data_IF_663572565017
#
_entry.id   IF_663572565017
#
_cell.length_a   1.000
_cell.length_b   1.000
_cell.length_c   1.000
_cell.angle_alpha   90.00
_cell.angle_beta   90.00
_cell.angle_gamma   90.00
#
_symmetry.space_group_name_H-M   'P 1'
#
loop_
_entity.id
_entity.type
_entity.pdbx_description
1 polymer ?
#
# COMPACT_ATOMS: atom_id res chain seq x y z
N UNK A 1 -6.42 28.14 -13.62
CA UNK A 1 -6.72 27.75 -12.41
C UNK A 1 -8.65 28.02 -12.25
N UNK A 2 -9.64 29.03 -12.76
CA UNK A 2 -10.90 29.19 -12.96
C UNK A 2 -11.46 27.89 -13.63
N UNK A 3 -11.13 27.74 -14.91
CA UNK A 3 -11.46 26.72 -16.15
C UNK A 3 -11.33 25.14 -15.36
N UNK A 4 -9.81 24.92 -14.98
CA UNK A 4 -9.96 23.59 -14.55
C UNK A 4 -10.68 23.55 -13.28
N UNK A 5 -11.05 23.98 -12.36
CA UNK A 5 -12.17 24.29 -11.38
C UNK A 5 -13.76 23.95 -12.15
N UNK A 6 -13.64 24.72 -12.84
CA UNK A 6 -15.17 24.80 -13.54
C UNK A 6 -15.65 23.18 -14.07
N UNK A 7 -14.21 22.67 -15.15
CA UNK A 7 -14.40 21.50 -15.73
C UNK A 7 -14.39 20.11 -14.44
N UNK A 8 -13.34 20.15 -13.38
CA UNK A 8 -13.85 19.23 -12.52
C UNK A 8 -15.25 19.23 -12.06
N UNK A 9 -15.92 20.94 -11.36
CA UNK A 9 -17.06 20.37 -11.27
C UNK A 9 -18.12 19.83 -12.33
N UNK A 10 -18.10 20.70 -13.60
CA UNK A 10 -18.70 19.43 -14.95
C UNK A 10 -18.72 18.20 -14.64
N UNK A 11 -17.53 17.76 -13.95
CA UNK A 11 -17.42 16.47 -14.24
C UNK A 11 -17.62 15.51 -13.39
N UNK A 12 -17.58 16.08 -11.86
CA UNK A 12 -18.65 16.04 -11.00
C UNK A 12 -20.23 15.61 -11.12
N UNK A 13 -20.58 16.76 -11.70
CA UNK A 13 -22.15 16.79 -12.19
C UNK A 13 -22.29 15.54 -13.20
N UNK A 14 -21.18 15.49 -14.24
CA UNK A 14 -21.44 14.31 -15.41
C UNK A 14 -20.85 13.01 -14.52
N UNK A 15 -20.34 12.93 -13.48
CA UNK A 15 -20.24 11.46 -12.69
C UNK A 15 -21.79 10.65 -12.16
N UNK A 16 -22.44 12.15 -11.58
CA UNK A 16 -23.67 11.80 -11.14
C UNK A 16 -24.85 11.63 -11.80
N UNK A 17 -24.70 12.39 -12.73
CA UNK A 17 -25.60 11.63 -13.81
C UNK A 17 -25.22 10.43 -14.94
N UNK A 18 -24.15 10.08 -15.31
CA UNK A 18 -24.00 9.13 -15.48
C UNK A 18 -24.35 8.01 -14.96
N UNK A 19 -24.11 8.11 -13.17
CA UNK A 19 -24.62 6.88 -12.56
C UNK A 19 -25.95 6.80 -12.47
N UNK A 20 -27.11 7.81 -12.30
CA UNK A 20 -28.49 7.93 -12.10
C UNK A 20 -29.38 7.54 -13.65
N UNK A 21 -28.53 7.80 -14.65
CA UNK A 21 -28.93 7.87 -16.09
C UNK A 21 -28.71 6.28 -16.25
N UNK A 22 -27.61 5.26 -15.88
CA UNK A 22 -27.52 4.21 -15.99
C UNK A 22 -28.15 3.16 -15.10
N UNK A 23 -28.17 3.82 -13.76
CA UNK A 23 -29.46 3.26 -13.04
C UNK A 23 -31.02 3.31 -13.65
N UNK A 24 -31.07 4.53 -13.98
CA UNK A 24 -32.71 4.14 -14.56
C UNK A 24 -32.72 3.58 -15.64
N UNK A 25 -31.58 3.70 -16.70
CA UNK A 25 -31.15 2.61 -17.45
C UNK A 25 -31.44 0.83 -17.46
N UNK A 26 -31.17 0.72 -16.22
CA UNK A 26 -31.29 -0.73 -15.80
C UNK A 26 -32.51 -0.94 -15.26
N UNK A 27 -33.35 0.37 -14.83
CA UNK A 27 -34.83 -0.01 -13.96
C UNK A 27 -35.41 -0.01 -14.97
N UNK A 28 -35.48 0.20 -16.16
CA UNK A 28 -36.20 1.14 -17.72
C UNK A 28 -36.53 -0.96 -18.29
N UNK A 29 -35.26 -1.55 -17.77
CA UNK A 29 -35.09 -2.61 -19.16
C UNK A 29 -36.33 -3.52 -18.55
N UNK A 30 -36.57 -4.19 -16.99
CA UNK A 30 -37.69 -4.75 -17.16
C UNK A 30 -39.45 -4.12 -16.67
N UNK A 31 -39.04 -2.86 -16.68
CA UNK A 31 -40.76 -2.25 -16.51
C UNK A 31 -40.80 -2.44 -18.81
N UNK A 32 -40.07 -1.95 -19.28
CA UNK A 32 -40.78 -2.38 -20.59
C UNK A 32 -40.96 -4.36 -20.77
N UNK A 33 -39.96 -4.90 -20.55
CA UNK A 33 -40.30 -5.90 -20.69
C UNK A 33 -41.63 -6.30 -20.00
N UNK A 34 -42.19 -5.66 -18.93
CA UNK A 34 -43.87 -6.16 -18.62
C UNK A 34 -45.19 -5.35 -19.42
N UNK A 35 -44.23 -4.32 -19.52
CA UNK A 35 -45.54 -3.43 -20.47
C UNK A 35 -45.42 -3.38 -21.51
N UNK A 36 -44.83 -3.78 -22.69
CA UNK A 36 -44.87 -3.80 -23.65
C UNK A 36 -44.77 -5.25 -24.24
N UNK A 37 -43.96 -6.17 -23.84
CA UNK A 37 -43.72 -7.47 -24.05
C UNK A 37 -44.28 -8.90 -23.81
N UNK A 38 -45.08 -7.89 -22.09
CA UNK A 38 -46.27 -9.05 -21.36
C UNK A 38 -45.46 -9.87 -20.81
N UNK A 39 -43.64 -10.03 -20.56
CA UNK A 39 -42.93 -11.34 -19.94
C UNK A 39 -42.08 -10.57 -19.03
N UNK A 40 -41.60 -11.38 -18.46
CA UNK A 40 -40.85 -10.97 -17.08
C UNK A 40 -39.65 -11.89 -16.88
N UNK A 41 -38.42 -11.78 -17.71
CA UNK A 41 -37.54 -12.58 -17.04
C UNK A 41 -36.73 -12.42 -16.13
N UNK A 42 -37.31 -13.36 -14.97
CA UNK A 42 -36.65 -13.23 -13.67
C UNK A 42 -35.38 -12.97 -13.38
N UNK A 43 -34.16 -13.37 -14.34
CA UNK A 43 -33.00 -13.46 -14.34
C UNK A 43 -32.54 -11.94 -14.73
N UNK A 44 -32.97 -11.34 -15.46
CA UNK A 44 -32.66 -10.27 -15.88
C UNK A 44 -33.06 -8.88 -15.18
N UNK A 45 -34.44 -9.46 -15.03
CA UNK A 45 -35.22 -8.44 -13.77
C UNK A 45 -34.55 -8.67 -12.24
N UNK A 46 -33.80 -9.44 -11.72
CA UNK A 46 -32.95 -9.88 -10.41
C UNK A 46 -31.88 -8.76 -10.80
N UNK A 47 -31.25 -9.14 -11.92
CA UNK A 47 -29.42 -8.46 -12.30
C UNK A 47 -29.94 -6.81 -12.44
N UNK A 48 -30.74 -6.51 -13.41
CA UNK A 48 -30.94 -4.94 -13.49
C UNK A 48 -31.38 -4.67 -12.01
N UNK A 49 -32.58 -5.04 -11.07
CA UNK A 49 -32.43 -4.40 -9.51
C UNK A 49 -31.79 -4.30 -8.65
N UNK A 50 -30.73 -5.30 -9.03
CA UNK A 50 -29.06 -5.79 -7.89
C UNK A 50 -28.23 -4.42 -8.87
N UNK A 51 -28.38 -4.33 -9.95
CA UNK A 51 -26.87 -3.27 -10.28
C UNK A 51 -27.30 -1.81 -10.08
N UNK A 52 -28.83 -1.86 -10.44
CA UNK A 52 -29.49 -0.27 -10.30
C UNK A 52 -29.13 0.08 -8.49
N UNK A 53 -29.44 -0.88 -7.72
CA UNK A 53 -29.15 -0.80 -6.45
C UNK A 53 -28.06 -0.67 -5.81
N UNK A 54 -26.79 -1.28 -6.18
CA UNK A 54 -25.21 -1.58 -6.32
C UNK A 54 -24.86 0.33 -6.54
N UNK A 55 -25.59 0.95 -7.52
CA UNK A 55 -25.05 2.22 -8.30
C UNK A 55 -25.39 3.14 -7.13
N UNK A 56 -26.91 2.94 -7.08
CA UNK A 56 -27.69 3.96 -6.25
C UNK A 56 -26.86 4.10 -4.79
N UNK A 57 -26.45 2.88 -4.50
CA UNK A 57 -26.52 2.78 -2.94
C UNK A 57 -24.82 3.31 -3.00
N UNK A 58 -23.78 2.94 -3.66
CA UNK A 58 -22.27 3.65 -4.26
C UNK A 58 -21.82 5.36 -4.09
N UNK A 59 -22.92 6.02 -4.79
CA UNK A 59 -23.25 7.05 -4.89
C UNK A 59 -23.65 7.87 -3.61
N UNK A 60 -24.59 7.50 -2.89
CA UNK A 60 -24.81 8.15 -1.64
C UNK A 60 -23.70 8.28 -0.44
N UNK A 61 -23.82 8.83 0.08
CA UNK A 61 -22.31 9.39 1.06
C UNK A 61 -22.56 8.14 1.99
N UNK A 62 -21.89 7.36 2.71
CA UNK A 62 -22.04 6.49 3.42
C UNK A 62 -21.48 7.29 4.65
N UNK A 63 -22.77 7.13 6.06
CA UNK A 63 -22.21 7.94 7.27
C UNK A 63 -20.99 6.60 7.78
N UNK A 64 -19.75 7.16 7.64
CA UNK A 64 -19.10 6.19 8.12
C UNK A 64 -18.93 6.08 9.95
N UNK A 65 -19.44 4.89 10.07
CA UNK A 65 -19.24 4.71 11.42
C UNK A 65 -17.84 4.57 11.93
N UNK A 66 -18.02 5.98 12.88
CA UNK A 66 -16.31 6.09 13.32
C UNK A 66 -16.15 5.38 14.54
N UNK A 67 -16.02 4.26 14.40
CA UNK A 67 -15.08 3.68 15.77
C UNK A 67 -13.90 4.03 16.26
N UNK A 68 -13.61 4.81 17.47
CA UNK A 68 -11.90 5.11 17.56
C UNK A 68 -11.34 4.25 17.37
N UNK A 69 -10.04 4.86 15.90
CA UNK A 69 -9.24 4.08 15.77
C UNK A 69 -7.67 4.04 16.77
N UNK A 70 -7.93 4.25 17.60
CA UNK A 70 -7.00 4.45 18.79
C UNK A 70 -7.31 4.91 19.96
N UNK A 71 -6.41 5.27 21.17
CA UNK A 71 -6.45 5.97 22.12
C UNK A 71 -6.42 7.28 21.69
N UNK A 72 -7.51 7.91 22.82
CA UNK A 72 -7.56 9.38 22.89
C UNK A 72 -6.64 10.42 23.38
N UNK A 73 -5.95 10.48 22.51
CA UNK A 73 -4.95 11.92 23.37
C UNK A 73 -5.91 13.10 24.12
N UNK A 74 -5.58 12.90 25.51
CA UNK A 74 -6.15 14.32 25.97
C UNK A 74 -5.14 15.07 26.23
N UNK A 75 -5.01 16.58 26.05
CA UNK A 75 -4.39 17.73 26.17
C UNK A 75 -3.49 17.45 27.63
N UNK A 76 -4.31 17.15 28.74
CA UNK A 76 -3.94 17.24 30.70
C UNK A 76 -2.46 15.95 30.40
N UNK A 77 -3.07 14.48 29.28
CA UNK A 77 -2.37 13.72 29.68
C UNK A 77 -0.89 14.43 29.11
N UNK A 78 -1.31 14.62 27.42
CA UNK A 78 -0.19 15.09 26.69
C UNK A 78 0.55 16.73 26.29
N UNK A 79 0.72 17.43 27.09
CA UNK A 79 0.61 19.04 27.42
C UNK A 79 1.88 18.92 26.28
N UNK A 80 2.91 18.73 26.31
CA UNK A 80 4.08 18.78 25.60
C UNK A 80 3.32 18.98 23.74
N UNK A 81 2.62 17.45 23.23
CA UNK A 81 1.93 17.52 21.95
C UNK A 81 0.89 18.44 22.04
N UNK A 82 0.31 18.81 22.60
CA UNK A 82 -0.99 19.73 22.35
C UNK A 82 -0.27 21.17 22.23
N UNK A 83 0.37 21.20 22.87
CA UNK A 83 1.34 22.95 22.84
C UNK A 83 2.32 22.99 21.36
N UNK A 84 2.30 21.76 20.82
CA UNK A 84 2.87 21.45 19.42
C UNK A 84 2.20 21.83 18.92
N UNK A 85 0.88 20.91 18.61
CA UNK A 85 -0.26 20.91 17.53
C UNK A 85 -0.86 22.19 17.80
N UNK A 86 -0.71 23.40 18.75
CA UNK A 86 -1.27 24.73 18.86
C UNK A 86 -0.43 25.60 18.43
N UNK A 87 0.93 24.92 18.11
CA UNK A 87 1.83 25.96 17.64
C UNK A 87 1.98 25.74 15.87
N UNK A 88 2.15 24.67 15.77
CA UNK A 88 0.87 24.42 14.20
C UNK A 88 0.09 25.03 13.71
N UNK A 89 -1.47 24.49 14.40
CA UNK A 89 -2.32 25.21 14.09
C UNK A 89 -2.08 26.64 13.72
N UNK A 90 -1.09 27.42 15.11
CA UNK A 90 -1.35 28.51 14.57
C UNK A 90 -0.58 29.54 13.37
N UNK A 91 0.36 28.12 13.18
CA UNK A 91 1.65 29.00 12.15
C UNK A 91 0.72 28.88 10.94
N UNK A 92 -0.30 27.58 10.51
CA UNK A 92 -0.29 27.68 9.34
C UNK A 92 -2.37 28.07 9.05
N UNK A 93 -2.30 28.50 10.44
CA UNK A 93 -3.73 29.89 10.21
C UNK A 93 -4.93 28.96 10.15
N UNK A 94 -5.17 27.52 11.10
CA UNK A 94 -6.00 26.85 10.77
C UNK A 94 -6.34 26.40 12.20
N UNK A 95 -7.67 26.29 12.82
CA UNK A 95 -8.35 25.85 14.20
C UNK A 95 -7.84 24.61 14.36
N UNK A 96 -7.27 24.22 15.90
CA UNK A 96 -6.90 22.75 16.15
C UNK A 96 -7.96 21.79 15.89
N UNK A 97 -7.71 20.68 15.42
CA UNK A 97 -8.32 19.34 15.40
C UNK A 97 -9.13 19.25 16.82
N UNK A 98 -10.68 18.99 16.98
CA UNK A 98 -11.53 18.76 17.94
C UNK A 98 -11.29 17.39 18.53
N UNK A 99 -10.37 16.16 17.87
CA UNK A 99 -9.77 14.71 18.34
C UNK A 99 -8.77 14.82 18.02
N UNK A 100 -8.21 14.28 18.75
CA UNK A 100 -6.40 13.70 18.51
C UNK A 100 -6.72 12.62 19.12
N UNK A 101 -6.45 11.01 18.18
CA UNK A 101 -5.84 10.07 18.36
C UNK A 101 -4.70 8.86 17.81
N UNK A 102 -4.20 8.66 18.83
CA UNK A 102 -3.10 7.81 18.56
C UNK A 102 -3.17 6.66 18.23
N UNK A 103 -2.59 6.56 16.83
CA UNK A 103 -2.54 4.72 15.95
C UNK A 103 -1.83 4.43 16.14
N UNK A 104 -1.69 3.14 15.34
CA UNK A 104 -0.57 2.09 15.01
C UNK A 104 -0.17 2.03 13.48
N UNK A 105 -0.91 3.03 12.96
CA UNK A 105 -0.37 3.42 11.66
C UNK A 105 0.42 3.91 11.26
N UNK A 106 1.55 4.08 10.32
CA UNK A 106 2.99 4.71 9.68
C UNK A 106 2.34 5.63 9.20
N UNK A 107 0.80 6.55 9.40
CA UNK A 107 0.71 7.87 8.87
C UNK A 107 0.31 9.01 10.49
N UNK A 108 0.49 10.20 9.39
CA UNK A 108 -0.15 10.81 10.16
C UNK A 108 -1.60 11.67 9.08
N UNK A 109 -2.54 11.99 9.74
CA UNK A 109 -3.92 12.67 9.13
C UNK A 109 -4.66 13.38 9.44
N UNK A 110 -5.01 14.76 9.18
CA UNK A 110 -6.59 15.29 9.67
C UNK A 110 -7.61 14.38 8.80
N UNK A 111 -8.86 14.25 9.46
CA UNK A 111 -9.96 13.61 8.91
C UNK A 111 -10.92 14.65 9.34
N UNK A 112 -12.34 14.93 8.75
CA UNK A 112 -13.58 15.85 8.97
C UNK A 112 -14.37 14.80 9.15
N UNK A 113 -15.08 14.78 10.14
CA UNK A 113 -15.97 13.33 10.63
C UNK A 113 -17.79 14.21 11.03
N UNK A 114 -18.30 13.38 10.30
CA UNK A 114 -19.62 14.33 10.45
C UNK A 114 -20.08 14.98 9.68
N UNK A 115 -21.52 15.79 9.05
CA UNK A 115 -21.90 16.58 8.30
C UNK A 115 -22.46 16.11 6.94
N UNK A 116 -22.73 16.27 6.25
CA UNK A 116 -23.21 15.97 4.96
C UNK A 116 -22.14 17.17 3.88
N UNK A 117 -21.67 16.54 3.01
CA UNK A 117 -21.29 17.44 1.98
C UNK A 117 -20.21 17.99 2.42
N UNK A 118 -19.51 18.05 3.05
CA UNK A 118 -18.66 18.91 3.92
C UNK A 118 -19.03 20.16 4.77
N UNK A 119 -20.17 20.07 5.06
CA UNK A 119 -20.81 20.98 5.99
C UNK A 119 -21.50 20.26 7.49
N UNK A 120 -21.08 20.97 8.59
CA UNK A 120 -21.51 20.86 10.09
C UNK A 120 -20.77 19.01 10.49
N UNK A 121 -19.70 18.87 10.26
CA UNK A 121 -18.48 18.26 10.49
C UNK A 121 -17.40 18.77 11.29
N UNK A 122 -17.21 17.60 12.83
CA UNK A 122 -15.68 18.02 13.30
C UNK A 122 -14.08 17.49 12.79
N UNK A 123 -13.39 18.23 13.06
CA UNK A 123 -11.99 17.57 12.57
C UNK A 123 -11.41 16.52 13.41
N UNK A 124 -11.02 15.56 13.08
CA UNK A 124 -9.75 14.64 13.91
C UNK A 124 -8.88 14.45 13.29
N UNK A 125 -7.95 14.39 13.97
CA UNK A 125 -6.10 14.10 13.94
C UNK A 125 -5.80 12.77 14.37
N UNK A 126 -5.33 11.93 13.14
CA UNK A 126 -4.74 10.93 13.96
C UNK A 126 -3.41 10.76 13.70
N UNK A 127 -2.70 10.25 14.81
CA UNK A 127 -1.31 10.60 14.58
C UNK A 127 -0.74 9.06 15.07
N UNK A 128 -0.18 8.85 13.91
CA UNK A 128 0.51 7.29 14.04
C UNK A 128 1.89 7.25 14.99
N UNK A 129 1.73 6.54 16.08
CA UNK A 129 2.90 6.52 17.21
C UNK A 129 4.46 6.38 16.53
N UNK A 130 4.02 4.88 15.27
CA UNK A 130 5.10 4.82 14.67
C UNK A 130 6.44 5.70 13.91
N UNK A 131 4.96 7.02 13.23
CA UNK A 131 5.94 7.72 12.60
C UNK A 131 6.71 8.83 13.25
N UNK A 132 5.94 8.90 14.91
CA UNK A 132 6.25 9.71 16.24
C UNK A 132 7.96 9.25 16.58
N UNK A 133 8.05 7.97 16.58
CA UNK A 133 9.19 7.58 16.32
C UNK A 133 10.40 7.29 15.36
N UNK A 134 10.17 7.48 14.58
CA UNK A 134 10.83 7.62 13.01
C UNK A 134 11.55 9.20 13.10
N UNK A 135 10.25 10.10 13.13
CA UNK A 135 10.22 11.41 12.60
C UNK A 135 11.42 12.26 13.81
N UNK A 136 12.30 13.02 13.90
CA UNK A 136 12.54 14.43 14.86
C UNK A 136 11.52 15.42 14.90
N UNK A 137 11.17 15.87 16.17
CA UNK A 137 10.22 16.69 15.97
C UNK A 137 10.02 17.85 14.83
N UNK A 138 11.18 18.62 14.16
CA UNK A 138 10.87 19.69 13.10
C UNK A 138 9.80 18.26 11.93
N UNK A 139 10.85 17.86 11.65
CA UNK A 139 10.25 16.69 10.52
C UNK A 139 8.78 16.46 10.39
N UNK A 140 7.95 15.59 11.65
CA UNK A 140 6.92 15.52 12.27
C UNK A 140 6.21 17.08 12.03
N UNK A 141 6.68 17.89 12.50
CA UNK A 141 5.85 19.23 12.41
C UNK A 141 5.72 19.69 11.01
N UNK A 142 6.59 19.69 10.04
CA UNK A 142 6.68 19.57 8.57
C UNK A 142 5.57 18.81 8.38
N UNK A 143 5.56 17.48 8.48
CA UNK A 143 4.36 16.63 8.09
C UNK A 143 3.04 17.21 8.04
N UNK A 144 2.87 17.66 9.33
CA UNK A 144 1.13 18.17 10.27
C UNK A 144 1.50 19.41 9.23
N UNK A 145 2.23 20.31 9.73
CA UNK A 145 2.01 21.55 8.49
C UNK A 145 1.41 21.20 7.07
N UNK A 146 1.80 20.23 6.64
CA UNK A 146 1.47 19.70 5.42
C UNK A 146 -0.12 19.39 5.21
N UNK A 147 -1.03 18.01 6.32
CA UNK A 147 -1.79 17.89 6.46
C UNK A 147 -2.94 19.26 6.84
N UNK A 148 -2.51 20.18 8.30
CA UNK A 148 -2.76 21.13 8.00
C UNK A 148 -3.55 21.71 6.85
N UNK A 149 -2.41 21.79 5.89
CA UNK A 149 -2.37 22.61 4.91
C UNK A 149 -3.91 22.40 3.56
N UNK A 150 -4.15 20.87 4.09
CA UNK A 150 -5.36 20.51 3.36
C UNK A 150 -6.22 20.76 3.80
N UNK A 151 -6.16 22.20 4.71
CA UNK A 151 -7.57 22.83 5.29
C UNK A 151 -7.49 24.11 4.75
N UNK A 152 -6.68 25.09 4.75
CA UNK A 152 -6.76 25.98 4.37
C UNK A 152 -6.82 26.56 3.12
N UNK A 153 -8.01 27.29 2.68
CA UNK A 153 -7.63 28.00 1.65
C UNK A 153 -8.57 27.44 0.38
N UNK A 154 -8.81 26.30 0.91
CA UNK A 154 -9.89 25.46 -0.31
C UNK A 154 -10.68 26.46 -0.43
N UNK A 155 -10.92 26.98 -2.19
CA UNK A 155 -12.19 27.02 -2.61
C UNK A 155 -13.04 26.03 -2.44
N UNK A 156 -14.57 26.37 -2.03
CA UNK A 156 -15.48 25.27 -1.61
C UNK A 156 -15.59 23.87 -2.48
N UNK A 157 -14.85 24.07 -3.49
CA UNK A 157 -14.65 23.00 -4.65
C UNK A 157 -13.73 21.60 -4.02
N UNK A 158 -12.73 22.06 -3.78
CA UNK A 158 -11.63 21.11 -3.24
C UNK A 158 -12.20 20.18 -2.59
N UNK A 159 -13.39 19.82 -1.43
CA UNK A 159 -14.08 19.02 -0.87
C UNK A 159 -14.65 18.26 -1.93
N UNK A 160 -15.43 18.64 -2.89
CA UNK A 160 -16.26 18.19 -3.69
C UNK A 160 -15.63 17.47 -4.54
N UNK A 161 -14.48 17.98 -5.22
CA UNK A 161 -13.38 16.55 -6.11
C UNK A 161 -13.33 15.46 -5.09
N UNK A 162 -12.36 15.87 -4.26
CA UNK A 162 -12.25 14.53 -3.30
C UNK A 162 -13.50 13.97 -2.84
N UNK A 163 -14.53 14.26 -2.72
CA UNK A 163 -15.66 12.79 -2.44
C UNK A 163 -16.09 12.39 -3.86
N UNK A 164 -16.03 13.25 -4.78
CA UNK A 164 -16.59 12.40 -5.92
C UNK A 164 -15.30 11.36 -6.25
N UNK A 165 -14.05 11.70 -5.90
CA UNK A 165 -12.69 10.31 -6.15
C UNK A 165 -13.72 9.52 -5.45
N UNK A 166 -13.74 9.24 -3.90
CA UNK A 166 -14.51 8.58 -2.75
C UNK A 166 -15.58 7.93 -4.20
N UNK A 167 -16.66 8.85 -4.23
CA UNK A 167 -17.45 7.82 -4.67
C UNK A 167 -17.46 7.49 -6.32
N UNK A 168 -16.31 7.85 -6.77
CA UNK A 168 -15.70 6.77 -8.12
C UNK A 168 -15.09 5.49 -7.13
N UNK A 169 -14.51 5.43 -6.57
CA UNK A 169 -13.79 4.13 -6.00
C UNK A 169 -14.16 3.55 -5.25
N UNK A 170 -15.56 3.98 -4.60
CA UNK A 170 -16.38 2.93 -4.08
C UNK A 170 -17.19 2.24 -5.36
N UNK A 171 -17.92 2.96 -5.94
CA UNK A 171 -18.58 2.60 -7.30
C UNK A 171 -17.54 1.29 -8.02
N UNK A 172 -16.58 1.49 -8.11
CA UNK A 172 -15.49 0.41 -8.91
C UNK A 172 -15.59 -0.76 -7.81
N UNK A 173 -15.56 -0.27 -6.93
CA UNK A 173 -14.80 -1.58 -5.44
C UNK A 173 -16.30 -2.58 -5.70
N UNK A 174 -17.48 -1.73 -5.45
CA UNK A 174 -18.42 -2.03 -4.86
C UNK A 174 -19.36 -3.23 -6.45
N UNK A 175 -18.50 -2.38 -8.07
CA UNK A 175 -18.88 -3.68 -9.08
C UNK A 175 -17.85 -4.58 -8.94
N UNK A 176 -16.99 -3.76 -8.76
CA UNK A 176 -15.70 -5.29 -9.21
C UNK A 176 -16.05 -6.63 -7.98
N UNK A 177 -15.51 -7.62 -8.59
CA UNK A 177 -16.36 -8.89 -8.69
C UNK A 177 -18.10 -9.60 -9.16
N UNK A 178 -18.54 -8.28 -9.44
CA UNK A 178 -19.87 -8.55 -9.56
C UNK A 178 -20.75 -8.30 -11.23
N UNK A 179 -19.87 -7.16 -11.86
CA UNK A 179 -20.14 -7.04 -13.09
C UNK A 179 -19.35 -6.09 -13.87
N UNK A 180 -18.26 -6.65 -14.66
CA UNK A 180 -17.56 -6.10 -16.02
C UNK A 180 -18.47 -5.31 -16.51
N UNK A 181 -19.58 -5.58 -17.06
CA UNK A 181 -20.03 -4.55 -18.21
C UNK A 181 -21.30 -3.27 -17.37
N UNK A 182 -20.90 -3.40 -15.86
CA UNK A 182 -21.69 -2.39 -15.72
C UNK A 182 -20.57 -1.45 -15.00
N UNK A 183 -19.34 -2.10 -14.55
CA UNK A 183 -18.01 -1.23 -13.85
C UNK A 183 -17.57 -0.70 -14.97
N UNK A 184 -17.26 -0.86 -16.50
CA UNK A 184 -16.69 -0.16 -17.92
C UNK A 184 -16.90 1.12 -17.90
N UNK A 185 -18.00 1.73 -18.06
CA UNK A 185 -18.44 2.90 -18.00
C UNK A 185 -17.83 4.09 -17.27
N UNK A 186 -18.14 3.54 -15.82
CA UNK A 186 -17.76 4.41 -14.42
C UNK A 186 -15.79 3.78 -14.57
N UNK A 187 -15.17 3.14 -15.25
CA UNK A 187 -14.06 2.82 -15.47
C UNK A 187 -13.10 4.29 -16.33
N UNK A 188 -13.77 4.36 -17.23
CA UNK A 188 -13.28 4.75 -18.65
C UNK A 188 -13.86 6.50 -17.61
N UNK A 189 -14.91 6.91 -17.19
CA UNK A 189 -15.26 8.23 -16.39
C UNK A 189 -13.88 8.30 -15.54
N UNK A 190 -13.16 7.19 -14.25
CA UNK A 190 -12.42 7.93 -13.44
C UNK A 190 -11.53 7.90 -14.62
N UNK A 191 -10.83 7.17 -15.28
CA UNK A 191 -9.13 7.47 -16.14
C UNK A 191 -10.04 8.97 -16.49
N UNK A 192 -10.72 9.20 -17.43
CA UNK A 192 -10.74 10.70 -17.28
C UNK A 192 -10.95 11.79 -16.44
N UNK A 193 -11.83 11.56 -15.48
CA UNK A 193 -11.56 12.21 -14.44
C UNK A 193 -10.58 12.41 -13.50
N UNK A 194 -9.79 11.44 -13.09
CA UNK A 194 -8.28 11.25 -12.63
C UNK A 194 -7.28 12.36 -13.49
N UNK A 195 -7.55 11.88 -14.76
CA UNK A 195 -6.83 12.56 -15.46
C UNK A 195 -6.95 14.32 -15.55
N UNK A 196 -8.06 14.78 -15.77
CA UNK A 196 -8.34 16.06 -16.11
C UNK A 196 -8.31 16.58 -14.34
N UNK A 197 -8.34 15.86 -13.51
CA UNK A 197 -8.32 16.76 -11.97
C UNK A 197 -6.63 16.69 -11.21
N UNK A 198 -5.83 15.53 -11.97
CA UNK A 198 -4.57 15.43 -11.37
C UNK A 198 -4.08 16.56 -11.23
N UNK A 199 -3.67 17.27 -12.03
CA UNK A 199 -3.17 18.77 -12.20
C UNK A 199 -3.25 19.68 -10.93
N UNK A 200 -4.44 20.05 -10.49
CA UNK A 200 -5.21 20.74 -9.66
C UNK A 200 -4.23 20.06 -7.94
N UNK A 201 -4.68 18.90 -8.24
CA UNK A 201 -4.25 17.79 -6.83
C UNK A 201 -2.69 18.25 -6.97
N UNK A 202 -1.72 18.04 -7.78
CA UNK A 202 -1.12 18.10 -7.27
C UNK A 202 0.43 19.30 -7.64
N UNK A 203 -1.16 20.27 -7.78
CA UNK A 203 -0.77 21.86 -7.37
C UNK A 203 -0.71 22.06 -6.20
N UNK A 204 -2.06 21.27 -5.56
CA UNK A 204 -2.73 21.83 -3.88
C UNK A 204 -1.27 21.11 -3.31
N UNK A 205 -0.75 19.83 -3.90
CA UNK A 205 0.34 19.20 -2.88
C UNK A 205 1.26 19.90 -2.87
N UNK A 206 1.76 20.96 -3.44
CA UNK A 206 2.92 21.30 -3.89
C UNK A 206 2.41 22.75 -2.82
N UNK A 207 1.48 23.33 -2.53
CA UNK A 207 1.37 24.60 -1.95
C UNK A 207 1.02 24.43 -0.55
N UNK A 208 0.64 23.08 -0.42
CA UNK A 208 0.58 22.40 0.89
C UNK A 208 2.15 22.32 1.23
N UNK A 209 2.81 21.56 0.51
CA UNK A 209 3.74 21.38 0.51
C UNK A 209 5.27 23.00 0.99
N UNK A 210 5.03 24.37 0.23
CA UNK A 210 5.43 24.94 0.45
C UNK A 210 5.02 25.55 1.77
N UNK A 211 3.54 25.65 2.02
CA UNK A 211 3.23 25.85 3.45
C UNK A 211 3.90 24.76 4.40
N UNK A 212 4.25 23.84 4.57
CA UNK A 212 5.01 23.47 4.82
C UNK A 212 6.26 23.59 5.51
N UNK A 213 6.76 24.27 4.55
CA UNK A 213 7.93 24.53 4.06
C UNK A 213 8.74 25.82 5.22
N UNK A 214 7.51 26.53 5.05
CA UNK A 214 7.24 28.09 6.35
C UNK A 214 7.34 27.81 7.48
N UNK A 215 6.41 26.71 7.34
CA UNK A 215 6.47 26.37 9.48
C UNK A 215 7.85 25.93 10.05
N UNK A 216 8.17 24.52 9.12
CA UNK A 216 9.07 24.17 9.82
C UNK A 216 10.60 24.38 9.33
N UNK A 217 11.09 24.95 7.90
CA UNK A 217 11.94 24.96 7.37
C UNK A 217 12.17 23.62 5.94
N UNK A 218 12.28 24.26 4.70
CA UNK A 218 12.52 23.23 3.67
C UNK A 218 13.05 21.73 3.99
N UNK A 219 14.42 21.57 4.98
CA UNK A 219 15.49 20.88 5.16
C UNK A 219 14.71 19.77 6.16
N UNK A 220 13.57 20.53 7.12
CA UNK A 220 13.20 19.43 7.91
C UNK A 220 12.18 18.81 7.32
N UNK A 221 11.32 19.12 6.24
CA UNK A 221 10.25 18.54 5.49
C UNK A 221 10.74 17.58 4.65
N UNK A 222 11.91 17.89 4.12
CA UNK A 222 12.41 17.02 2.93
C UNK A 222 13.61 16.05 3.88
N UNK A 223 13.55 15.78 4.90
CA UNK A 223 14.05 14.90 6.12
C UNK A 223 12.49 13.76 6.49
N UNK A 224 11.68 14.64 6.92
CA UNK A 224 10.45 14.32 7.23
C UNK A 224 9.83 13.13 5.90
N UNK A 225 9.98 13.52 4.62
CA UNK A 225 9.13 13.11 3.56
C UNK A 225 10.19 11.63 3.09
N UNK A 226 11.45 12.02 3.73
CA UNK A 226 12.42 11.09 3.19
C UNK A 226 12.32 9.26 4.33
N UNK A 227 11.82 10.22 5.57
CA UNK A 227 11.78 9.46 6.65
C UNK A 227 10.47 8.51 6.74
N UNK A 228 9.07 9.12 6.23
CA UNK A 228 7.82 8.61 5.76
C UNK A 228 7.79 7.93 4.64
N UNK A 229 8.80 7.66 4.09
CA UNK A 229 8.73 6.88 2.65
C UNK A 229 9.26 6.07 2.77
N UNK A 230 10.72 6.43 3.44
CA UNK A 230 11.62 5.21 4.22
C UNK A 230 11.09 4.31 5.31
N UNK A 231 9.92 4.73 6.10
CA UNK A 231 9.05 3.76 6.85
C UNK A 231 8.39 2.78 6.31
N UNK A 232 7.79 3.59 5.60
CA UNK A 232 6.77 2.63 4.19
C UNK A 232 7.52 1.59 3.42
N UNK A 233 8.60 1.82 3.28
CA UNK A 233 9.68 0.38 2.58
C UNK A 233 9.89 -0.43 3.27
N UNK A 234 10.27 0.08 4.35
CA UNK A 234 10.51 -0.84 5.62
C UNK A 234 9.36 -1.51 6.24
N UNK A 235 8.30 -0.85 6.08
CA UNK A 235 7.08 -1.62 6.61
C UNK A 235 6.12 -2.92 6.07
N UNK A 236 6.71 -2.48 4.33
CA UNK A 236 6.62 -3.49 2.91
C UNK A 236 7.41 -4.91 3.62
N UNK A 237 8.69 -4.77 4.11
CA UNK A 237 10.02 -5.79 4.03
C UNK A 237 9.28 -6.14 5.69
N UNK A 238 8.96 -5.19 6.55
CA UNK A 238 8.25 -6.04 7.83
C UNK A 238 7.16 -6.83 7.50
N UNK A 239 6.03 -6.75 6.92
CA UNK A 239 5.24 -7.28 6.51
C UNK A 239 5.47 -8.71 5.86
N UNK A 240 6.37 -8.67 5.04
CA UNK A 240 6.96 -9.89 4.00
C UNK A 240 7.54 -10.69 5.41
N UNK A 241 8.55 -10.11 6.21
CA UNK A 241 9.42 -10.91 7.01
C UNK A 241 8.51 -11.47 8.46
N UNK A 242 7.76 -10.83 8.64
CA UNK A 242 6.66 -11.10 9.83
C UNK A 242 5.65 -11.38 9.79
N UNK A 243 4.99 -11.92 8.11
CA UNK A 243 3.70 -12.73 8.21
C UNK A 243 4.16 -14.41 8.09
N UNK A 244 4.73 -14.88 8.93
CA UNK A 244 4.50 -16.51 9.08
C UNK A 244 3.15 -16.57 9.85
N UNK A 245 2.83 -17.80 8.88
CA UNK A 245 2.13 -18.91 9.16
C UNK A 245 0.59 -18.74 10.18
N UNK A 246 0.25 -17.85 9.71
CA UNK A 246 -1.00 -17.88 10.51
C UNK A 246 -2.04 -18.08 8.97
N UNK A 247 -2.10 -19.24 9.37
CA UNK A 247 -2.71 -20.03 8.19
C UNK A 247 -4.46 -19.24 7.91
N UNK A 248 -4.82 -19.62 6.71
CA UNK A 248 -6.01 -19.16 6.39
C UNK A 248 -6.40 -17.26 5.85
N UNK A 249 -5.51 -16.30 5.53
CA UNK A 249 -6.01 -15.40 5.28
C UNK A 249 -6.67 -14.32 5.78
N UNK A 250 -6.67 -14.31 7.09
CA UNK A 250 -7.60 -13.64 7.72
C UNK A 250 -6.91 -13.04 8.80
N UNK A 251 -5.76 -12.84 8.72
CA UNK A 251 -4.71 -11.98 9.85
C UNK A 251 -4.40 -10.71 9.50
N UNK A 252 -4.98 -9.30 10.05
CA UNK A 252 -3.97 -8.10 9.46
C UNK A 252 -2.67 -8.16 9.27
N UNK A 253 -2.20 -7.14 8.74
CA UNK A 253 -0.76 -6.90 8.56
C UNK A 253 -0.25 -6.54 10.10
N UNK A 254 0.54 -6.93 10.49
CA UNK A 254 1.63 -6.50 11.62
C UNK A 254 1.14 -5.15 11.88
N UNK A 255 0.86 -4.48 12.78
CA UNK A 255 0.96 -3.58 12.72
C UNK A 255 2.61 -3.06 13.54
N UNK A 256 3.04 -1.62 12.91
CA UNK A 256 4.46 -1.25 13.14
C UNK A 256 4.43 -0.99 14.93
N UNK A 257 4.60 -2.33 15.20
CA UNK A 257 5.08 -1.84 17.16
C UNK A 257 6.40 -1.82 17.47
N UNK A 258 6.59 -1.73 18.92
CA UNK A 258 8.35 -1.83 19.00
C UNK A 258 9.21 -3.12 18.17
N UNK A 259 8.27 -3.97 17.70
CA UNK A 259 9.57 -4.86 16.72
C UNK A 259 9.61 -3.64 15.36
N UNK A 260 8.90 -3.14 14.92
CA UNK A 260 8.77 -2.75 13.88
C UNK A 260 10.31 -1.54 13.82
N UNK A 261 10.05 -0.81 15.11
CA UNK A 261 11.37 0.10 15.50
C UNK A 261 12.71 -0.99 15.14
N UNK A 262 12.66 -1.79 16.23
CA UNK A 262 14.02 -2.73 16.08
C UNK A 262 14.60 -3.28 14.48
N UNK A 263 13.33 -3.58 13.90
CA UNK A 263 13.52 -4.14 12.43
C UNK A 263 14.23 -2.92 11.67
N UNK A 264 13.63 -1.39 11.51
CA UNK A 264 14.16 -0.58 10.96
C UNK A 264 15.53 0.19 11.33
N UNK A 265 15.87 -0.78 12.21
CA UNK A 265 17.31 -0.47 12.29
C UNK A 265 18.45 -1.48 12.48
N UNK A 266 17.74 -2.72 11.51
CA UNK A 266 18.52 -3.86 11.06
C UNK A 266 19.69 -3.23 9.69
N UNK A 267 20.95 -3.42 9.96
CA UNK A 267 21.64 -2.43 9.04
C UNK A 267 21.13 -3.12 7.26
N UNK A 268 20.70 -4.10 7.15
CA UNK A 268 20.12 -4.49 5.88
C UNK A 268 19.15 -3.81 5.25
N UNK A 269 18.07 -3.37 6.83
CA UNK A 269 16.75 -2.73 6.05
C UNK A 269 17.41 -1.66 5.89
N UNK A 270 18.38 -0.59 6.93
CA UNK A 270 18.40 0.80 6.39
C UNK A 270 19.31 0.87 5.28
N UNK A 271 20.02 -0.29 4.61
CA UNK A 271 20.26 -0.15 3.39
C UNK A 271 19.43 -0.25 2.59
N UNK A 272 18.74 -1.34 2.72
CA UNK A 272 17.04 -0.88 1.43
C UNK A 272 16.66 -0.17 1.54
N UNK A 273 16.04 0.82 2.71
CA UNK A 273 15.54 2.07 2.71
C UNK A 273 16.40 3.02 2.09
N UNK A 274 17.94 3.23 2.34
CA UNK A 274 18.62 4.08 1.29
C UNK A 274 18.72 3.95 -0.31
N UNK A 275 18.73 2.45 -0.53
CA UNK A 275 18.51 2.61 -1.81
C UNK A 275 16.92 2.14 -2.32
N UNK A 276 16.26 2.13 -1.95
CA UNK A 276 14.88 2.61 -2.40
C UNK A 276 14.44 3.90 -2.45
N UNK A 277 14.45 4.87 -1.49
CA UNK A 277 14.53 6.13 -1.46
C UNK A 277 15.47 6.63 -2.61
N UNK A 278 16.64 5.84 -2.96
CA UNK A 278 17.46 6.66 -4.20
C UNK A 278 17.21 6.10 -5.38
N UNK A 279 16.45 4.95 -5.72
CA UNK A 279 15.72 4.50 -6.65
C UNK A 279 14.39 5.04 -7.13
N UNK A 280 13.60 5.45 -6.11
CA UNK A 280 12.20 6.55 -6.01
C UNK A 280 12.88 7.75 -6.68
N UNK A 281 13.80 8.52 -6.01
CA UNK A 281 14.62 9.56 -6.33
C UNK A 281 14.93 9.71 -7.98
N UNK A 282 15.65 8.23 -8.49
CA UNK A 282 15.86 8.25 -10.08
C UNK A 282 15.15 7.48 -11.22
N UNK A 283 14.25 7.09 -10.29
CA UNK A 283 12.54 6.86 -11.34
C UNK A 283 11.74 6.58 -10.96
N UNK A 284 11.09 8.18 -10.70
CA UNK A 284 9.96 8.46 -10.82
C UNK A 284 8.53 7.96 -11.08
N UNK A 285 7.97 7.56 -10.27
CA UNK A 285 6.90 6.94 -11.05
C UNK A 285 5.97 7.92 -11.41
N UNK A 286 5.88 7.95 -12.78
CA UNK A 286 4.82 8.25 -13.71
C UNK A 286 3.66 8.55 -13.85
N UNK A 287 3.24 7.62 -12.56
CA UNK A 287 1.09 7.13 -13.08
C UNK A 287 0.65 8.34 -13.27
N UNK A 288 0.12 8.57 -14.92
CA UNK A 288 -1.36 9.53 -14.90
C UNK A 288 -2.49 9.72 -13.95
N UNK A 289 -2.63 8.33 -12.96
CA UNK A 289 -3.68 8.36 -11.80
C UNK A 289 -3.34 8.68 -10.53
N UNK A 290 -1.70 8.71 -10.14
CA UNK A 290 -1.56 9.07 -8.87
C UNK A 290 -1.77 10.80 -8.50
N UNK A 291 -2.37 10.27 -7.79
CA UNK A 291 -3.07 12.06 -6.81
C UNK A 291 -1.53 12.97 -6.27
N UNK A 292 -0.52 12.45 -5.72
CA UNK A 292 0.72 13.13 -5.37
C UNK A 292 1.36 13.11 -6.41
N UNK A 293 2.47 14.40 -6.65
CA UNK A 293 3.40 14.59 -7.29
C UNK A 293 4.66 13.74 -6.61
N UNK A 294 5.34 13.25 -7.58
CA UNK A 294 6.94 12.23 -7.30
C UNK A 294 7.17 12.74 -6.23
N UNK A 295 7.90 11.91 -5.18
CA UNK A 295 9.01 12.45 -4.18
C UNK A 295 9.90 13.39 -5.02
N UNK A 296 10.56 13.15 -5.69
CA UNK A 296 11.64 14.09 -6.85
C UNK A 296 11.10 15.16 -6.74
N UNK A 297 9.96 15.25 -7.32
CA UNK A 297 9.36 16.53 -7.49
C UNK A 297 8.83 17.88 -6.21
N UNK A 298 8.75 16.67 -5.65
CA UNK A 298 8.25 17.56 -4.40
C UNK A 298 9.71 17.88 -3.56
N UNK A 299 10.41 16.87 -3.56
CA UNK A 299 11.95 17.54 -2.48
C UNK A 299 12.68 18.95 -3.84
N UNK A 300 12.43 18.79 -5.11
CA UNK A 300 12.57 19.65 -6.33
C UNK A 300 12.56 20.93 -5.54
N UNK A 301 11.29 20.78 -5.28
CA UNK A 301 10.72 22.28 -5.16
C UNK A 301 10.82 22.81 -3.65
N UNK A 302 10.94 21.64 -2.82
CA UNK A 302 11.36 22.07 -1.48
C UNK A 302 13.06 22.94 -1.50
N UNK A 303 13.65 22.54 -2.11
CA UNK A 303 15.05 23.20 -2.43
C UNK A 303 14.74 24.30 -2.63
N UNK A 304 13.90 24.74 -3.51
CA UNK A 304 14.12 26.36 -3.82
C UNK A 304 13.07 27.27 -3.01
N UNK A 305 13.11 26.76 -1.20
CA UNK A 305 12.42 27.06 -0.29
C UNK A 305 14.00 26.83 0.62
N UNK A 306 13.42 28.48 1.65
CA UNK A 306 14.46 28.57 2.92
C UNK A 306 14.88 27.67 3.74
N UNK A 307 16.01 26.88 4.09
CA UNK A 307 16.18 25.53 4.58
C UNK A 307 15.23 25.52 5.86
N UNK A 308 15.25 26.78 6.52
CA UNK A 308 15.03 27.14 8.22
C UNK A 308 16.48 26.41 8.96
N UNK A 309 16.50 25.86 9.95
CA UNK A 309 17.44 25.74 11.15
C UNK A 309 17.69 24.32 10.98
N UNK A 310 19.14 24.16 11.03
CA UNK A 310 19.13 22.50 11.43
C UNK A 310 18.85 22.42 12.25
N UNK A 311 18.36 20.98 12.38
CA UNK A 311 17.34 20.10 13.46
C UNK A 311 17.51 18.54 13.56
N UNK A 312 18.51 18.35 12.94
CA UNK A 312 19.19 17.26 13.03
C UNK A 312 19.44 16.41 14.27
N UNK A 313 20.11 17.31 15.23
CA UNK A 313 19.62 16.66 16.84
C UNK A 313 19.11 16.82 17.59
N UNK A 314 17.59 17.09 16.61
CA UNK A 314 16.27 17.24 17.48
C UNK A 314 15.77 15.67 18.01
N UNK A 315 15.50 15.73 19.17
CA UNK A 315 15.11 14.72 19.74
C UNK A 315 13.79 13.80 18.79
N UNK A 316 13.47 12.70 18.75
CA UNK A 316 11.90 12.17 18.30
C UNK A 316 11.01 12.60 18.20
N UNK A 317 10.05 12.87 17.64
CA UNK A 317 8.46 13.13 18.32
C UNK A 317 7.49 12.22 19.24
N UNK A 318 8.27 10.95 19.32
CA UNK A 318 8.16 10.14 20.67
C UNK A 318 8.11 10.77 21.93
N UNK A 319 9.04 12.21 22.17
CA UNK A 319 9.09 12.64 23.19
C UNK A 319 8.26 13.70 23.69
N UNK A 320 7.20 14.21 22.68
CA UNK A 320 6.34 14.65 22.66
C UNK A 320 5.46 14.02 23.34
N UNK A 321 5.21 12.78 23.50
CA UNK A 321 3.88 12.15 24.04
C UNK A 321 4.66 11.54 26.03
N UNK A 322 3.41 11.13 26.46
CA UNK A 322 3.75 11.19 27.69
C UNK A 322 4.33 9.86 27.91
N UNK A 323 5.18 9.32 28.85
CA UNK A 323 6.08 7.79 28.56
C UNK A 323 5.24 6.79 29.05
N UNK A 324 3.69 7.05 29.80
CA UNK A 324 2.55 5.92 29.90
C UNK A 324 2.44 5.82 28.52
N UNK A 325 1.79 6.52 27.37
CA UNK A 325 1.54 6.32 26.11
C UNK A 325 2.28 5.61 25.15
N UNK A 326 3.90 5.50 25.46
CA UNK A 326 4.82 4.51 25.20
C UNK A 326 4.26 3.03 25.40
N UNK A 327 4.66 2.97 26.97
CA UNK A 327 4.09 1.62 27.25
C UNK A 327 2.97 0.50 27.48
N UNK A 328 2.10 1.52 26.55
CA UNK A 328 0.54 0.94 26.51
C UNK A 328 0.21 1.06 25.13
N UNK A 329 0.75 0.54 24.01
CA UNK A 329 0.38 0.39 22.61
C UNK A 329 -0.85 -0.84 22.94
N UNK A 330 -1.93 -0.35 22.89
CA UNK A 330 -3.39 -0.64 22.69
C UNK A 330 -3.60 -2.15 21.88
N UNK A 331 -2.52 -2.92 22.18
CA UNK A 331 -2.24 -4.16 20.79
C UNK A 331 -3.11 -5.04 21.89
N UNK A 332 -4.49 -5.08 20.73
CA UNK A 332 -5.13 -7.10 20.77
C UNK A 332 -3.69 -7.87 20.18
N UNK A 333 -3.03 -8.29 21.87
CA UNK A 333 -2.10 -8.93 22.12
C UNK A 333 -2.37 -10.58 20.41
N UNK A 334 -2.07 -10.29 19.92
CA UNK A 334 -2.13 -11.25 18.96
C UNK A 334 -1.22 -11.77 19.10
N UNK A 335 -2.36 -13.03 20.00
CA UNK A 335 -1.34 -14.34 20.48
C UNK A 335 -0.81 -15.03 19.58
N UNK A 336 0.48 -15.06 19.36
CA UNK A 336 1.23 -15.99 18.29
C UNK A 336 0.65 -17.60 18.35
N UNK A 337 0.13 -18.04 17.30
CA UNK A 337 -0.38 -18.96 16.78
C UNK A 337 0.68 -20.13 16.99
N UNK A 338 0.39 -21.02 17.89
CA UNK A 338 1.20 -22.08 18.25
C UNK A 338 2.18 -22.74 17.03
N UNK A 339 3.91 -22.08 17.05
CA UNK A 339 4.76 -22.29 16.04
C UNK A 339 5.39 -21.05 15.19
N UNK A 340 4.42 -20.24 15.10
CA UNK A 340 5.23 -18.85 14.83
C UNK A 340 6.73 -18.21 15.47
N UNK A 341 7.79 -18.38 14.85
CA UNK A 341 9.05 -18.19 15.23
C UNK A 341 9.09 -16.12 15.69
N UNK A 342 9.58 -16.62 16.80
CA UNK A 342 10.24 -14.88 16.98
C UNK A 342 10.77 -14.14 15.75
N UNK A 343 10.31 -12.96 15.70
CA UNK A 343 10.67 -12.24 14.46
C UNK A 343 12.15 -12.25 14.25
N UNK A 344 12.40 -11.90 15.41
CA UNK A 344 14.13 -12.44 15.16
C UNK A 344 14.81 -12.96 14.50
N UNK A 345 14.07 -14.28 14.56
CA UNK A 345 14.42 -15.50 13.56
C UNK A 345 13.34 -15.54 12.48
N UNK A 346 12.48 -14.83 12.44
CA UNK A 346 11.36 -15.16 11.39
C UNK A 346 11.74 -14.80 9.57
N UNK A 347 13.35 -14.35 9.85
CA UNK A 347 14.18 -13.85 8.56
C UNK A 347 14.31 -15.01 7.71
N UNK A 348 16.26 -15.67 7.62
CA UNK A 348 16.37 -16.74 7.01
C UNK A 348 15.42 -18.36 7.04
N UNK A 349 15.32 -18.17 8.96
CA UNK A 349 14.80 -19.60 9.31
C UNK A 349 13.24 -19.70 9.20
N UNK A 350 12.52 -18.68 8.65
CA UNK A 350 11.15 -18.42 8.60
C UNK A 350 11.17 -18.28 7.04
N UNK A 351 12.19 -19.34 6.32
CA UNK A 351 11.81 -19.05 4.73
C UNK A 351 11.39 -20.48 4.28
N UNK A 352 11.55 -21.10 4.70
CA UNK A 352 11.56 -23.11 4.03
C UNK A 352 10.06 -22.64 4.93
N UNK A 353 9.11 -22.03 5.46
CA UNK A 353 7.77 -22.46 6.05
C UNK A 353 7.21 -21.44 4.73
N UNK A 354 7.42 -20.27 4.75
CA UNK A 354 6.65 -19.22 3.27
C UNK A 354 6.82 -20.12 2.02
N UNK A 355 8.05 -21.03 1.52
CA UNK A 355 8.58 -21.60 0.21
C UNK A 355 7.48 -22.68 0.12
N UNK A 356 7.55 -23.43 1.69
CA UNK A 356 6.52 -25.08 1.52
C UNK A 356 5.20 -24.35 0.98
N UNK A 357 4.61 -23.00 2.13
CA UNK A 357 3.37 -22.71 1.86
C UNK A 357 2.92 -21.99 -0.02
N UNK A 358 3.72 -20.86 -0.73
CA UNK A 358 3.85 -20.29 -1.89
C UNK A 358 3.79 -22.04 -2.45
N UNK A 359 4.58 -22.89 -2.56
CA UNK A 359 4.62 -24.37 -3.10
C UNK A 359 3.36 -25.18 -3.07
N UNK A 360 2.72 -24.50 -1.69
CA UNK A 360 1.26 -25.66 -1.47
C UNK A 360 0.38 -24.78 -2.28
N UNK A 361 -0.02 -23.90 -2.19
CA UNK A 361 -0.92 -23.17 -2.57
C UNK A 361 -1.07 -23.40 -4.22
N UNK A 362 0.30 -23.55 -5.36
CA UNK A 362 0.58 -23.51 -6.72
C UNK A 362 1.14 -24.69 -7.20
N UNK A 363 0.61 -26.11 -6.58
CA UNK A 363 1.19 -27.22 -6.51
C UNK A 363 0.85 -27.72 -7.57
N UNK A 364 -0.13 -27.08 -8.21
CA UNK A 364 -0.48 -27.52 -9.84
C UNK A 364 -0.06 -27.07 -10.74
N UNK A 365 0.92 -25.98 -10.73
CA UNK A 365 1.53 -25.38 -11.75
C UNK A 365 2.86 -25.64 -11.97
N UNK A 366 3.35 -26.26 -10.88
CA UNK A 366 4.65 -26.52 -10.41
C UNK A 366 4.82 -28.70 -10.92
N UNK A 367 3.79 -29.14 -10.49
CA UNK A 367 3.21 -30.41 -10.95
C UNK A 367 4.30 -30.80 -12.25
N UNK A 368 5.41 -31.76 -12.26
CA UNK A 368 5.97 -32.30 -13.31
C UNK A 368 7.60 -32.03 -13.95
N UNK A 369 7.81 -30.21 -13.15
CA UNK A 369 8.72 -29.32 -13.21
C UNK A 369 9.67 -30.03 -12.81
N UNK A 370 11.27 -30.10 -12.87
CA UNK A 370 12.74 -29.86 -12.04
C UNK A 370 13.27 -28.80 -12.41
N UNK A 371 14.16 -29.02 -11.56
CA UNK A 371 14.93 -27.99 -11.39
C UNK A 371 15.71 -27.63 -12.43
N UNK A 372 16.02 -29.01 -13.10
CA UNK A 372 16.71 -28.54 -14.47
C UNK A 372 16.19 -27.75 -15.85
N UNK A 373 14.76 -28.30 -15.73
CA UNK A 373 13.71 -27.40 -16.40
C UNK A 373 13.26 -26.08 -16.30
N UNK A 374 14.29 -25.25 -15.32
CA UNK A 374 13.92 -24.02 -15.22
C UNK A 374 13.69 -22.83 -16.34
N UNK A 375 15.13 -23.19 -16.92
CA UNK A 375 15.37 -22.41 -18.22
C UNK A 375 13.82 -22.17 -19.35
N UNK A 376 12.84 -23.59 -19.53
CA UNK A 376 11.82 -23.32 -20.01
C UNK A 376 10.91 -23.28 -19.78
N UNK A 377 10.81 -22.75 -18.19
CA UNK A 377 9.50 -22.16 -17.18
C UNK A 377 9.60 -20.73 -17.25
N UNK A 378 10.95 -20.22 -16.64
CA UNK A 378 10.96 -18.80 -16.59
C UNK A 378 10.65 -18.20 -17.91
N UNK A 379 10.87 -18.25 -18.85
CA UNK A 379 10.18 -17.03 -19.85
C UNK A 379 8.73 -17.42 -19.60
N UNK A 380 8.20 -18.30 -19.43
CA UNK A 380 6.82 -18.29 -19.25
C UNK A 380 6.06 -17.74 -18.43
N UNK A 381 6.76 -17.68 -17.62
CA UNK A 381 6.29 -16.66 -15.99
C UNK A 381 5.27 -15.27 -16.28
N UNK A 382 4.60 -14.75 -17.05
CA UNK A 382 3.83 -13.96 -17.50
C UNK A 382 2.36 -14.87 -17.49
N UNK A 383 2.43 -15.74 -18.20
CA UNK A 383 1.25 -17.02 -18.40
C UNK A 383 1.25 -17.96 -17.31
N UNK A 384 2.23 -18.11 -16.29
CA UNK A 384 1.79 -18.70 -15.20
C UNK A 384 1.32 -17.93 -14.08
N UNK A 385 1.15 -16.48 -14.00
CA UNK A 385 0.55 -15.59 -13.23
C UNK A 385 -0.82 -15.22 -13.72
N UNK A 386 -0.91 -15.38 -15.17
CA UNK A 386 -2.19 -14.88 -15.99
C UNK A 386 -2.94 -16.15 -15.60
N UNK A 387 -3.20 -17.25 -14.86
CA UNK A 387 -3.64 -18.41 -14.85
C UNK A 387 -3.98 -18.13 -13.65
N UNK A 388 -3.68 -17.29 -12.33
CA UNK A 388 -4.81 -16.75 -11.55
C UNK A 388 -5.85 -15.18 -11.90
N UNK A 389 -6.27 -15.13 -12.77
CA UNK A 389 -7.32 -14.15 -12.82
C UNK A 389 -7.03 -14.14 -14.57
N UNK A 390 -8.51 -13.45 -14.94
CA UNK A 390 -8.83 -13.32 -16.35
C UNK A 390 -8.59 -12.00 -17.07
N UNK A 391 -7.74 -12.72 -18.22
CA UNK A 391 -7.58 -11.45 -19.46
C UNK A 391 -6.29 -10.88 -19.52
N UNK A 392 -5.60 -11.09 -20.74
CA UNK A 392 -4.33 -10.87 -21.65
C UNK A 392 -4.26 -9.66 -21.27
N UNK A 393 -3.02 -9.16 -20.31
CA UNK A 393 -1.75 -8.21 -20.97
C UNK A 393 -0.92 -8.65 -19.51
N UNK A 394 0.21 -8.52 -19.81
CA UNK A 394 1.58 -8.87 -18.93
C UNK A 394 1.95 -7.84 -18.18
N UNK A 395 1.25 -7.80 -16.67
CA UNK A 395 1.20 -7.00 -15.83
C UNK A 395 2.66 -6.83 -14.93
N UNK A 396 3.47 -6.20 -14.72
CA UNK A 396 4.46 -6.29 -14.21
C UNK A 396 4.62 -6.76 -12.52
N UNK A 397 3.19 -6.85 -11.99
CA UNK A 397 3.15 -7.44 -10.79
C UNK A 397 2.74 -9.05 -10.90
N UNK A 398 2.00 -9.82 -12.36
CA UNK A 398 2.14 -11.18 -12.56
C UNK A 398 3.53 -11.50 -13.09
N UNK A 399 4.26 -11.11 -13.25
CA UNK A 399 6.07 -11.46 -13.82
C UNK A 399 6.31 -11.58 -12.86
N UNK A 400 6.47 -10.42 -11.31
CA UNK A 400 6.92 -10.84 -10.56
C UNK A 400 6.30 -11.75 -9.75
N UNK A 401 4.77 -12.10 -9.59
CA UNK A 401 4.79 -13.07 -8.47
C UNK A 401 4.83 -14.85 -9.14
N UNK A 402 5.27 -14.59 -10.67
CA UNK A 402 5.55 -15.86 -10.78
C UNK A 402 6.72 -16.15 -10.87
N UNK A 403 8.16 -14.80 -10.71
CA UNK A 403 9.68 -14.97 -10.31
C UNK A 403 9.55 -15.49 -8.59
N UNK A 404 8.65 -14.89 -7.57
CA UNK A 404 8.61 -15.53 -6.22
C UNK A 404 8.22 -16.61 -6.51
N UNK A 405 7.73 -17.21 -7.23
CA UNK A 405 6.93 -18.86 -7.41
C UNK A 405 8.52 -19.68 -7.89
N UNK A 406 8.77 -18.89 -8.27
CA UNK A 406 10.05 -19.96 -8.50
C UNK A 406 11.40 -20.11 -7.62
N UNK A 407 11.79 -18.96 -7.20
CA UNK A 407 12.47 -18.89 -6.05
C UNK A 407 11.91 -19.86 -4.65
N UNK A 408 10.86 -19.56 -4.58
CA UNK A 408 10.54 -20.64 -3.58
C UNK A 408 10.34 -21.62 -3.77
N UNK A 409 10.09 -22.73 -4.64
CA UNK A 409 10.13 -23.53 -5.61
C UNK A 409 11.82 -24.45 -5.70
N UNK A 410 12.60 -23.35 -6.51
CA UNK A 410 13.76 -23.66 -6.06
C UNK A 410 14.57 -24.18 -5.01
N UNK A 411 14.16 -23.00 -3.88
CA UNK A 411 14.85 -23.15 -2.46
C UNK A 411 14.03 -23.97 -1.52
N UNK A 412 12.62 -24.75 -2.20
CA UNK A 412 12.37 -25.95 -1.19
C UNK A 412 12.69 -27.05 -1.61
N UNK A 413 13.23 -26.52 -3.22
CA UNK A 413 13.83 -28.21 -4.05
C UNK A 413 15.04 -28.54 -3.36
N UNK A 414 15.94 -27.55 -3.29
CA UNK A 414 17.01 -27.49 -2.85
C UNK A 414 17.05 -27.92 -1.04
N UNK A 415 16.63 -27.38 -0.22
CA UNK A 415 16.70 -27.97 0.92
C UNK A 415 16.02 -29.57 0.95
N UNK A 416 14.84 -29.89 0.65
CA UNK A 416 14.88 -31.51 0.53
C UNK A 416 15.73 -31.98 -0.21
N UNK A 417 16.51 -31.48 -1.31
CA UNK A 417 17.73 -32.40 -1.75
C UNK A 417 19.18 -32.06 -0.73
N UNK A 418 18.78 -32.05 0.44
CA UNK A 418 19.79 -31.65 1.76
C UNK A 418 20.65 -30.76 1.73
N UNK A 419 20.30 -29.89 0.89
CA UNK A 419 21.16 -28.23 1.05
C UNK A 419 20.73 -27.51 2.36
N UNK A 420 21.21 -26.90 2.88
CA UNK A 420 20.80 -26.00 4.35
C UNK A 420 20.89 -24.61 3.71
N UNK A 421 19.98 -23.51 4.64
CA UNK A 421 20.16 -22.04 4.78
C UNK A 421 21.09 -21.48 5.20
N UNK A 422 21.88 -21.11 4.47
CA UNK A 422 22.92 -20.06 5.00
C UNK A 422 22.08 -19.14 6.16
N UNK A 423 22.40 -19.32 7.04
CA UNK A 423 21.57 -17.88 8.62
C UNK A 423 22.89 -16.89 8.48
N UNK A 424 24.06 -16.71 7.91
CA UNK A 424 25.05 -15.21 7.91
C UNK A 424 24.39 -14.38 7.11
N UNK A 425 23.43 -15.06 5.95
CA UNK A 425 22.95 -13.88 5.06
C UNK A 425 21.54 -13.14 4.94
N UNK A 426 21.13 -12.48 6.45
CA UNK A 426 20.03 -12.01 7.11
C UNK A 426 19.41 -11.26 4.98
N UNK A 427 18.19 -11.60 4.44
CA UNK A 427 17.39 -10.96 3.23
C UNK A 427 17.20 -11.58 2.38
N UNK A 428 18.33 -12.64 1.93
CA UNK A 428 17.90 -13.81 0.42
C UNK A 428 18.66 -15.07 1.28
N UNK A 429 17.84 -16.02 1.56
CA UNK A 429 17.72 -17.51 1.92
C UNK A 429 18.58 -18.08 0.47
N UNK A 430 19.97 -18.08 0.96
CA UNK A 430 21.04 -18.47 -0.03
C UNK A 430 21.03 -19.72 1.03
N UNK A 431 21.59 -21.20 0.14
CA UNK A 431 21.88 -22.44 0.43
C UNK A 431 22.62 -23.13 -0.17
N UNK A 432 23.52 -23.60 0.56
CA UNK A 432 24.69 -24.22 0.59
C UNK A 432 24.30 -25.60 1.20
N UNK A 433 25.53 -26.43 0.07
CA UNK A 433 25.59 -27.86 -0.08
C UNK A 433 27.39 -27.92 -0.06
N UNK A 434 28.36 -27.86 1.00
CA UNK A 434 29.51 -27.93 0.32
C UNK A 434 30.24 -26.75 0.31
N UNK A 435 30.78 -26.60 -0.61
CA UNK A 435 31.49 -25.29 -1.22
C UNK A 435 30.80 -24.99 -2.06
N UNK A 436 29.38 -25.48 -2.45
CA UNK A 436 28.43 -25.15 -3.26
C UNK A 436 27.51 -24.02 -3.02
N UNK A 437 27.15 -22.85 -3.26
CA UNK A 437 26.10 -21.84 -3.00
C UNK A 437 24.96 -21.50 -3.85
N UNK A 438 23.86 -20.86 -3.48
CA UNK A 438 22.92 -21.15 -4.43
C UNK A 438 21.77 -19.88 -3.91
N UNK A 439 21.74 -18.51 -4.36
CA UNK A 439 20.78 -17.70 -4.27
C UNK A 439 19.74 -17.78 -4.85
N UNK A 440 18.42 -18.53 -4.91
CA UNK A 440 17.05 -19.19 -5.80
C UNK A 440 16.72 -17.98 -6.16
N UNK A 441 16.52 -16.35 -5.31
CA UNK A 441 16.04 -15.42 -6.09
C UNK A 441 16.89 -14.95 -7.37
N UNK A 442 18.29 -15.12 -7.33
CA UNK A 442 19.64 -14.66 -8.15
C UNK A 442 19.19 -15.75 -9.21
N UNK A 443 19.25 -16.27 -9.14
CA UNK A 443 19.18 -17.35 -10.36
C UNK A 443 17.74 -17.38 -11.07
N UNK A 444 16.91 -17.39 -10.80
CA UNK A 444 15.24 -17.14 -11.16
C UNK A 444 15.13 -15.44 -11.95
N UNK A 445 15.94 -14.61 -11.05
CA UNK A 445 16.16 -12.96 -11.74
C UNK A 445 16.92 -13.70 -13.12
N UNK A 446 18.52 -14.34 -12.99
CA UNK A 446 19.14 -14.66 -13.76
C UNK A 446 19.08 -15.62 -15.24
N UNK A 447 17.76 -16.05 -15.33
CA UNK A 447 17.39 -16.81 -16.03
C UNK A 447 15.99 -16.04 -16.72
N UNK A 448 15.85 -15.26 -16.25
CA UNK A 448 14.05 -14.67 -16.65
C UNK A 448 14.63 -13.53 -17.62
N UNK A 449 15.77 -12.93 -17.00
CA UNK A 449 16.58 -11.34 -17.67
C UNK A 449 17.61 -11.75 -18.74
N UNK A 450 17.63 -13.26 -19.01
CA UNK A 450 18.97 -14.05 -19.94
C UNK A 450 19.88 -13.95 -19.85
N UNK A 451 20.79 -13.40 -18.61
CA UNK A 451 21.80 -13.38 -18.54
C UNK A 451 22.49 -14.40 -18.09
N UNK A 452 21.68 -15.83 -17.78
CA UNK A 452 22.37 -17.35 -17.59
C UNK A 452 21.11 -18.02 -18.52
N UNK A 453 22.16 -18.46 -19.77
CA UNK A 453 21.66 -18.93 -21.51
C UNK A 453 21.13 -20.83 -20.51
N UNK A 454 19.89 -21.37 -21.13
CA UNK A 454 19.54 -22.65 -20.77
C UNK A 454 20.36 -23.77 -21.02
N UNK A 455 21.68 -23.69 -21.84
CA UNK A 455 22.90 -24.83 -21.67
C UNK A 455 23.65 -24.21 -20.11
N UNK A 456 24.03 -23.31 -20.28
CA UNK A 456 24.35 -22.76 -18.58
C UNK A 456 24.25 -23.58 -17.69
N UNK A 457 22.89 -23.34 -17.30
CA UNK A 457 21.98 -23.80 -16.70
C UNK A 457 21.68 -25.14 -16.00
N UNK A 458 21.49 -25.80 -17.58
CA UNK A 458 21.48 -27.28 -17.45
C UNK A 458 23.27 -27.77 -16.96
N UNK A 459 23.92 -26.94 -17.38
CA UNK A 459 25.40 -28.08 -17.08
C UNK A 459 25.71 -27.14 -15.37
N UNK A 460 25.64 -26.39 -14.81
CA UNK A 460 25.11 -25.95 -13.82
C UNK A 460 24.64 -26.90 -12.63
N UNK A 461 23.24 -27.04 -13.01
CA UNK A 461 22.63 -27.79 -12.56
C UNK A 461 22.72 -29.30 -12.19
N UNK A 462 23.70 -29.89 -13.32
CA UNK A 462 24.07 -31.16 -13.30
C UNK A 462 25.20 -31.42 -12.42
N UNK A 463 26.02 -30.18 -12.70
CA UNK A 463 27.49 -30.33 -11.59
C UNK A 463 26.89 -30.21 -10.25
N UNK A 464 26.29 -29.68 -9.44
CA UNK A 464 25.58 -29.63 -8.49
C UNK A 464 24.93 -30.58 -7.99
N UNK A 465 24.35 -31.77 -9.28
CA UNK A 465 23.85 -32.66 -9.02
C UNK A 465 22.31 -32.45 -8.24
N UNK A 466 21.75 -31.22 -8.63
CA UNK A 466 20.40 -30.80 -8.30
C UNK A 466 18.93 -30.81 -9.28
N UNK A 467 19.80 -31.30 -10.68
CA UNK A 467 18.88 -31.01 -11.81
C UNK A 467 17.58 -31.95 -11.73
N UNK A 468 17.80 -32.98 -11.28
CA UNK A 468 16.75 -33.86 -11.03
C UNK A 468 15.63 -33.61 -9.82
N UNK A 469 15.82 -32.85 -8.88
CA UNK A 469 15.31 -32.08 -7.96
C UNK A 469 13.26 -31.24 -8.77
N UNK A 470 12.62 -32.40 -7.77
CA UNK A 470 11.41 -31.80 -7.83
C UNK A 470 10.95 -30.10 -7.53
N UNK A 471 10.24 -29.57 -8.34
CA UNK A 471 9.66 -28.02 -7.86
C UNK A 471 8.56 -28.32 -7.14
N UNK A 472 8.01 -29.13 -6.95
CA UNK A 472 6.77 -29.92 -6.22
C UNK A 472 7.07 -30.29 -4.91
N UNK A 473 8.15 -30.17 -4.46
CA UNK A 473 8.67 -31.31 -3.56
C UNK A 473 7.97 -30.62 -1.58
N UNK A 474 6.79 -30.73 -1.96
CA UNK A 474 6.29 -30.98 -0.42
C UNK A 474 6.39 -32.26 0.56
N UNK A 475 6.64 -31.84 1.70
CA UNK A 475 6.46 -33.30 2.64
C UNK A 475 5.35 -33.69 2.25
N UNK A 476 5.36 -34.80 2.46
CA UNK A 476 4.29 -35.99 2.45
C UNK A 476 3.90 -35.54 4.29
N UNK A 477 2.28 -35.64 4.23
CA UNK A 477 1.96 -35.41 5.93
C UNK A 477 1.94 -37.10 6.01
N UNK A 478 3.19 -36.83 7.10
CA UNK A 478 2.80 -38.42 8.17
C UNK A 478 1.39 -38.73 8.48
#
# INVERSE_FOLDING_TARGET
MAARAFLAVLLTIGFYLLAIGLAIALLAVPYLEWTDLHRLHLRITIFCLAGAAIILFSILPTVEHFRAPGERADPQSHPRLFAELGAIATAVGEPLPEEVYLVQDLNAAVRQRGGIMGLGGRRVMLLGIPLMRILRISEFRAVLAHEFGHYRGHTQLAPWIYKTREAIARTLSHLSGHSALLMWPFQQYAQTFLMITQAISRQQELEADALAARVAGARAFIAGLRGVHGAAIAYKYYGRENTPIYHDGLTPQPEPDDNFMRFMRLPRIADAIRQGIAWELTNPKLDPYDSHPPLAARIAALEKLPPGNDTSHEPLAALLLDPSALANPGVLEATPLAGALPWEDAGAAGEPFRWEDEVRRNYHLLRGWTVGTLPDLAPCLGKVGGRLGTRWVADESQARSGRELLSAALGLALLRGGWAIDGAQSGTAVVRKGDAVVDPAKEIEQLTDGSTDAATWRAKSTTMGIASLRLDALRRAA
#
